data_IF_458296751907
#
_entry.id   IF_458296751907
#
_cell.length_a   1.000
_cell.length_b   1.000
_cell.length_c   1.000
_cell.angle_alpha   90.00
_cell.angle_beta   90.00
_cell.angle_gamma   90.00
#
_symmetry.space_group_name_H-M   'P 1'
#
loop_
_entity.id
_entity.type
_entity.pdbx_description
1 polymer ?
2 polymer ?
3 polymer ?
4 water ?
#
# COMPACT_ATOMS: atom_id res chain seq x y z
N UNK A 4 -3.18 3.60 16.27
CA UNK A 4 -2.19 4.67 16.13
C UNK A 4 -2.57 5.69 15.05
N UNK A 5 -2.03 5.49 13.86
CA UNK A 5 -2.17 6.27 12.67
C UNK A 5 -3.56 6.78 12.31
N UNK A 6 -4.15 7.36 13.38
CA UNK A 6 -5.46 8.01 13.48
C UNK A 6 -6.12 7.98 14.85
N UNK A 7 -7.22 7.30 15.14
CA UNK A 7 -7.93 7.29 16.45
C UNK A 7 -8.97 6.18 16.59
N UNK A 8 -9.66 6.02 15.47
CA UNK A 8 -10.69 4.90 15.35
C UNK A 8 -10.07 4.08 14.19
N UNK A 9 -8.75 4.42 14.03
CA UNK A 9 -7.88 3.83 13.02
C UNK A 9 -7.86 2.30 13.04
N UNK A 10 -7.82 1.69 11.84
CA UNK A 10 -7.72 0.28 11.69
C UNK A 10 -8.82 -0.60 12.22
N UNK A 11 -10.00 -0.05 12.49
CA UNK A 11 -11.23 -0.73 12.93
C UNK A 11 -12.23 -0.55 11.79
N UNK A 12 -12.34 -1.65 11.02
CA UNK A 12 -13.16 -1.59 9.80
C UNK A 12 -14.66 -1.64 10.11
N UNK A 13 -15.40 -0.72 9.53
CA UNK A 13 -16.85 -0.69 9.69
C UNK A 13 -17.55 -1.99 9.30
N UNK A 14 -17.17 -2.70 8.23
CA UNK A 14 -17.88 -3.90 7.79
C UNK A 14 -17.32 -5.17 8.42
N UNK A 15 -16.35 -5.05 9.32
CA UNK A 15 -15.79 -6.24 9.97
C UNK A 15 -15.67 -5.99 11.48
N UNK A 16 -14.55 -5.39 11.88
CA UNK A 16 -14.31 -5.12 13.28
C UNK A 16 -15.52 -4.51 13.96
N UNK A 17 -15.95 -3.34 13.49
CA UNK A 17 -17.12 -2.69 14.09
C UNK A 17 -18.35 -3.54 14.35
N UNK A 18 -18.59 -4.61 13.66
CA UNK A 18 -19.67 -5.54 13.67
C UNK A 18 -19.29 -6.96 14.14
N UNK A 19 -18.02 -7.09 14.49
CA UNK A 19 -17.54 -8.40 14.93
C UNK A 19 -17.66 -9.43 13.79
N UNK A 20 -17.36 -9.07 12.55
CA UNK A 20 -17.42 -10.05 11.43
C UNK A 20 -15.96 -10.27 11.00
N UNK A 21 -15.48 -11.46 10.83
CA UNK A 21 -14.11 -11.78 10.39
C UNK A 21 -14.11 -11.85 8.86
N UNK A 22 -13.05 -11.37 8.20
CA UNK A 22 -12.97 -11.51 6.74
C UNK A 22 -12.46 -12.96 6.46
N UNK A 23 -12.67 -13.32 5.21
CA UNK A 23 -12.38 -14.67 4.78
C UNK A 23 -10.96 -15.13 5.00
N UNK A 24 -9.92 -14.31 5.05
CA UNK A 24 -8.59 -14.91 5.28
C UNK A 24 -7.94 -14.32 6.51
N UNK A 25 -8.53 -13.35 7.19
CA UNK A 25 -7.74 -12.81 8.32
C UNK A 25 -7.24 -13.86 9.26
N UNK A 26 -7.93 -14.94 9.51
CA UNK A 26 -7.48 -15.98 10.45
C UNK A 26 -6.12 -16.52 10.05
N UNK A 27 -5.79 -16.52 8.77
CA UNK A 27 -4.46 -16.95 8.24
C UNK A 27 -3.32 -16.12 8.82
N UNK A 28 -3.48 -14.82 8.94
CA UNK A 28 -2.58 -13.86 9.55
C UNK A 28 -2.46 -14.21 11.05
N UNK A 29 -3.59 -14.15 11.73
CA UNK A 29 -3.52 -14.40 13.20
C UNK A 29 -2.88 -15.73 13.58
N UNK A 30 -3.14 -16.81 12.84
CA UNK A 30 -2.46 -18.07 13.17
C UNK A 30 -0.95 -18.03 12.94
N UNK A 31 -0.44 -17.05 12.20
CA UNK A 31 1.00 -16.99 11.92
C UNK A 31 1.77 -16.31 13.07
N UNK A 32 1.04 -15.55 13.85
CA UNK A 32 1.51 -14.77 14.97
C UNK A 32 1.48 -15.63 16.23
N UNK A 33 1.64 -16.89 15.92
CA UNK A 33 1.62 -18.04 16.86
C UNK A 33 0.35 -17.97 17.71
N UNK A 34 -0.72 -18.01 16.91
CA UNK A 34 -2.14 -17.93 17.15
C UNK A 34 -2.41 -16.75 18.08
N UNK A 35 -2.87 -15.67 17.45
CA UNK A 35 -3.20 -14.41 18.07
C UNK A 35 -3.71 -14.19 19.48
N UNK A 36 -4.69 -13.25 19.56
CA UNK A 36 -5.41 -12.74 20.71
C UNK A 36 -6.27 -13.77 21.47
N UNK B 1 -1.34 -7.60 -8.23
CA UNK B 1 -1.16 -8.73 -7.35
C UNK B 1 -1.19 -10.05 -8.13
N UNK B 2 -0.25 -10.93 -7.85
CA UNK B 2 -0.01 -12.23 -8.42
C UNK B 2 -0.32 -13.39 -7.51
N UNK B 3 -1.38 -14.13 -7.85
CA UNK B 3 -1.84 -15.28 -7.06
C UNK B 3 -2.64 -14.87 -5.82
N UNK B 4 -3.33 -13.78 -5.96
CA UNK B 4 -4.17 -13.14 -4.98
C UNK B 4 -5.63 -13.50 -5.34
N UNK B 5 -6.46 -13.03 -4.42
CA UNK B 5 -7.92 -13.30 -4.51
C UNK B 5 -8.61 -11.96 -4.59
N UNK B 6 -9.88 -11.98 -4.86
CA UNK B 6 -10.57 -10.67 -4.92
C UNK B 6 -10.81 -10.27 -3.45
N UNK B 7 -10.67 -9.00 -3.24
CA UNK B 7 -10.96 -8.38 -1.98
C UNK B 7 -12.51 -8.49 -1.86
N UNK B 8 -13.00 -8.64 -0.65
CA UNK B 8 -14.41 -8.58 -0.29
C UNK B 8 -14.64 -7.07 -0.15
N UNK B 9 -15.85 -6.61 -0.12
CA UNK B 9 -16.24 -5.23 0.04
C UNK B 9 -15.95 -4.79 1.51
N UNK B 10 -15.35 -3.61 1.62
CA UNK B 10 -14.94 -2.95 2.85
C UNK B 10 -13.83 -3.64 3.58
N UNK B 11 -13.09 -4.50 2.93
CA UNK B 11 -12.00 -5.30 3.54
C UNK B 11 -10.72 -4.47 3.75
N UNK B 12 -10.57 -3.45 2.95
CA UNK B 12 -9.29 -2.60 3.07
C UNK B 12 -9.71 -1.17 2.73
N UNK B 13 -10.43 -0.54 3.67
CA UNK B 13 -11.03 0.77 3.48
C UNK B 13 -10.12 1.98 3.39
N UNK B 14 -8.85 1.79 3.64
CA UNK B 14 -7.77 2.77 3.59
C UNK B 14 -7.12 2.68 2.17
N UNK B 15 -7.55 1.70 1.38
CA UNK B 15 -6.94 1.57 0.03
C UNK B 15 -7.32 2.77 -0.84
N UNK B 16 -6.24 3.31 -1.43
CA UNK B 16 -6.36 4.49 -2.32
C UNK B 16 -5.93 4.26 -3.75
N UNK B 17 -6.48 4.98 -4.73
CA UNK B 17 -6.02 4.85 -6.14
C UNK B 17 -5.31 6.18 -6.51
N UNK B 18 -4.08 6.04 -6.96
CA UNK B 18 -3.30 7.21 -7.44
C UNK B 18 -3.62 7.13 -9.00
N UNK B 19 -4.37 8.15 -9.33
CA UNK B 19 -4.92 8.27 -10.67
C UNK B 19 -4.45 9.47 -11.43
N UNK B 20 -4.02 9.20 -12.65
CA UNK B 20 -3.59 10.26 -13.59
C UNK B 20 -4.76 10.96 -14.28
N UNK B 21 -4.64 12.28 -14.25
CA UNK B 21 -5.60 13.22 -14.82
C UNK B 21 -5.63 13.06 -16.33
N UNK B 22 -4.52 12.89 -17.03
CA UNK B 22 -4.58 12.69 -18.50
C UNK B 22 -3.18 12.35 -19.04
N UNK B 23 -3.02 11.19 -19.61
CA UNK B 23 -4.03 10.15 -19.77
C UNK B 23 -4.63 9.77 -18.42
N UNK B 24 -5.94 9.50 -18.41
CA UNK B 24 -6.64 9.07 -17.18
C UNK B 24 -5.99 7.69 -17.00
N UNK B 25 -5.32 7.45 -15.88
CA UNK B 25 -4.69 6.11 -15.76
C UNK B 25 -4.24 5.77 -14.36
N UNK B 26 -4.34 4.47 -14.01
CA UNK B 26 -3.92 4.01 -12.70
C UNK B 26 -2.41 4.27 -12.70
N UNK B 27 -2.06 4.96 -11.60
CA UNK B 27 -0.65 5.31 -11.36
C UNK B 27 -0.02 4.31 -10.37
N UNK B 28 -0.55 4.31 -9.15
CA UNK B 28 -0.13 3.50 -8.03
C UNK B 28 -1.28 3.43 -7.02
N UNK B 29 -0.84 2.71 -5.98
CA UNK B 29 -1.65 2.49 -4.77
C UNK B 29 -1.16 3.58 -3.82
N UNK B 30 -1.91 3.66 -2.76
CA UNK B 30 -1.60 4.65 -1.68
C UNK B 30 -2.48 4.14 -0.49
N UNK B 31 -2.45 4.86 0.61
CA UNK B 31 -3.23 4.48 1.77
C UNK B 31 -3.66 5.71 2.58
N UNK B 32 -4.86 5.60 3.18
CA UNK B 32 -5.45 6.72 3.95
C UNK B 32 -5.00 6.57 5.41
N UNK B 33 -4.26 7.54 5.91
CA UNK B 33 -3.76 7.50 7.31
C UNK B 33 -4.48 8.49 8.22
N UNK B 34 -5.32 9.32 7.62
CA UNK B 34 -6.15 10.31 8.33
C UNK B 34 -7.21 10.81 7.36
N UNK B 35 -7.95 11.86 7.80
CA UNK B 35 -8.95 12.42 6.86
C UNK B 35 -8.32 13.35 5.83
N UNK B 36 -7.09 13.80 5.98
CA UNK B 36 -6.43 14.66 4.95
C UNK B 36 -5.10 14.20 4.37
N UNK B 37 -4.58 13.08 4.84
CA UNK B 37 -3.25 12.58 4.48
C UNK B 37 -3.21 11.19 3.86
N UNK B 38 -2.35 11.15 2.83
CA UNK B 38 -2.20 9.85 2.14
C UNK B 38 -0.76 9.44 2.11
N UNK B 39 -0.48 8.17 2.30
CA UNK B 39 0.86 7.54 2.25
C UNK B 39 0.99 6.63 1.01
N UNK B 40 2.09 6.86 0.31
CA UNK B 40 2.52 6.19 -0.92
C UNK B 40 4.06 6.11 -0.91
N UNK B 41 4.61 5.51 -1.95
CA UNK B 41 6.02 5.31 -2.24
C UNK B 41 6.46 6.53 -3.09
N UNK B 42 7.57 7.14 -2.79
CA UNK B 42 8.15 8.24 -3.57
C UNK B 42 8.36 7.81 -5.04
N UNK B 43 8.76 6.58 -5.26
CA UNK B 43 8.94 6.19 -6.66
C UNK B 43 7.63 6.36 -7.49
N UNK B 44 6.47 6.64 -6.87
CA UNK B 44 5.26 6.85 -7.68
C UNK B 44 5.23 8.26 -8.25
N UNK B 45 5.94 9.18 -7.58
CA UNK B 45 5.91 10.58 -8.02
C UNK B 45 7.17 10.99 -8.71
N UNK B 46 8.31 10.53 -8.26
CA UNK B 46 9.62 10.94 -8.75
C UNK B 46 10.53 9.74 -8.95
N UNK B 47 10.93 9.61 -10.19
CA UNK B 47 11.82 8.58 -10.70
C UNK B 47 12.44 9.13 -12.01
N UNK B 48 13.43 9.99 -11.84
CA UNK B 48 14.14 10.65 -12.93
C UNK B 48 14.74 9.83 -14.00
N UNK B 49 15.24 8.65 -13.78
CA UNK B 49 15.82 7.82 -14.86
C UNK B 49 14.72 7.41 -15.86
N UNK B 50 13.49 7.71 -15.45
CA UNK B 50 12.36 7.32 -16.32
C UNK B 50 11.58 8.62 -16.62
N UNK B 51 12.22 9.69 -16.31
CA UNK B 51 11.58 11.01 -16.57
C UNK B 51 10.26 11.16 -15.81
N UNK B 52 10.10 10.51 -14.69
CA UNK B 52 8.86 10.61 -13.89
C UNK B 52 9.03 11.66 -12.82
N UNK B 53 8.24 12.71 -12.81
CA UNK B 53 8.32 13.77 -11.80
C UNK B 53 6.96 14.49 -11.75
N UNK B 54 5.98 13.78 -11.23
CA UNK B 54 4.58 14.22 -11.05
C UNK B 54 4.48 15.28 -9.95
N UNK B 55 3.71 16.31 -10.18
CA UNK B 55 3.34 17.45 -9.39
C UNK B 55 1.89 17.18 -8.87
N UNK B 56 1.42 17.99 -7.95
CA UNK B 56 0.11 17.94 -7.35
C UNK B 56 -1.05 17.94 -8.35
N UNK B 57 -0.83 18.60 -9.44
CA UNK B 57 -1.61 18.90 -10.58
C UNK B 57 -2.07 17.75 -11.45
N UNK B 58 -1.04 16.93 -11.58
CA UNK B 58 -1.12 15.79 -12.45
C UNK B 58 -2.00 14.72 -11.89
N UNK B 59 -2.40 14.91 -10.61
CA UNK B 59 -3.14 13.75 -10.10
C UNK B 59 -4.41 13.98 -9.30
N UNK B 60 -5.16 12.91 -9.41
CA UNK B 60 -6.37 12.72 -8.63
C UNK B 60 -6.07 11.53 -7.67
N UNK B 61 -6.85 11.62 -6.58
CA UNK B 61 -6.79 10.54 -5.55
C UNK B 61 -8.22 10.05 -5.46
N UNK B 62 -8.47 8.80 -5.54
CA UNK B 62 -9.71 8.09 -5.48
C UNK B 62 -9.78 7.15 -4.27
N UNK B 63 -10.70 7.43 -3.33
CA UNK B 63 -10.90 6.63 -2.13
C UNK B 63 -12.22 5.87 -2.09
N UNK B 64 -12.22 4.67 -1.55
CA UNK B 64 -13.37 3.81 -1.36
C UNK B 64 -13.79 2.93 -2.50
N UNK B 65 -12.85 2.66 -3.40
CA UNK B 65 -12.99 1.91 -4.63
C UNK B 65 -12.94 0.41 -4.47
N UNK B 66 -13.58 -0.28 -5.38
CA UNK B 66 -13.63 -1.76 -5.46
C UNK B 66 -13.33 -2.05 -6.93
N UNK B 67 -14.18 -1.64 -7.87
CA UNK B 67 -13.90 -1.81 -9.33
C UNK B 67 -12.63 -0.97 -9.62
N UNK B 68 -11.75 -1.57 -10.39
CA UNK B 68 -10.47 -1.04 -10.85
C UNK B 68 -10.72 0.13 -11.83
N UNK B 69 -11.59 -0.08 -12.79
CA UNK B 69 -11.98 0.81 -13.87
C UNK B 69 -13.21 1.65 -13.89
N UNK B 70 -14.21 1.34 -13.05
CA UNK B 70 -15.45 2.10 -13.02
C UNK B 70 -15.53 3.21 -12.00
N UNK B 71 -16.33 4.23 -12.41
CA UNK B 71 -16.60 5.37 -11.53
C UNK B 71 -17.57 4.84 -10.48
N UNK B 72 -17.23 4.55 -9.23
CA UNK B 72 -18.23 4.01 -8.26
C UNK B 72 -19.08 5.15 -7.70
N UNK B 73 -20.08 5.48 -8.54
CA UNK B 73 -21.00 6.56 -8.42
C UNK B 73 -21.32 6.92 -7.01
N UNK B 74 -21.88 6.14 -6.07
CA UNK B 74 -21.98 6.99 -4.77
C UNK B 74 -21.19 6.37 -3.61
N UNK B 75 -20.17 5.64 -3.94
CA UNK B 75 -19.28 4.91 -3.11
C UNK B 75 -17.92 5.68 -2.97
N UNK B 76 -17.24 5.79 -4.12
CA UNK B 76 -15.90 6.42 -4.17
C UNK B 76 -15.92 7.91 -4.06
N UNK B 77 -14.80 8.43 -3.53
CA UNK B 77 -14.62 9.89 -3.33
C UNK B 77 -13.37 10.27 -4.07
N UNK B 78 -13.36 11.31 -4.84
CA UNK B 78 -12.14 11.69 -5.59
C UNK B 78 -11.58 12.95 -4.98
N UNK B 79 -10.28 13.14 -4.83
CA UNK B 79 -9.73 14.37 -4.30
C UNK B 79 -8.51 14.85 -5.10
N UNK B 80 -8.40 16.15 -4.80
CA UNK B 80 -7.33 17.04 -5.26
C UNK B 80 -6.27 17.05 -4.15
N UNK B 81 -5.05 17.13 -4.65
CA UNK B 81 -3.88 17.17 -3.73
C UNK B 81 -3.61 18.63 -3.49
N UNK B 82 -3.26 18.97 -2.28
CA UNK B 82 -2.91 20.32 -1.90
C UNK B 82 -1.40 20.55 -2.12
N UNK B 83 -0.64 19.59 -1.60
CA UNK B 83 0.83 19.59 -1.65
C UNK B 83 1.37 18.17 -1.56
N UNK B 84 2.54 17.95 -2.12
CA UNK B 84 3.19 16.59 -2.07
C UNK B 84 4.50 16.66 -1.27
N UNK B 85 4.86 15.64 -0.49
CA UNK B 85 6.11 15.68 0.27
C UNK B 85 6.85 14.37 0.17
N UNK B 86 8.08 14.46 -0.35
CA UNK B 86 8.97 13.28 -0.47
C UNK B 86 10.07 13.20 0.56
N UNK B 87 10.50 12.08 1.06
CA UNK B 87 11.60 11.99 2.02
C UNK B 87 12.76 12.73 1.34
N UNK B 88 13.32 13.72 2.05
CA UNK B 88 14.40 14.54 1.55
C UNK B 88 15.59 13.64 1.12
N UNK B 89 15.77 12.48 1.69
CA UNK B 89 16.80 11.50 1.45
C UNK B 89 16.43 10.21 0.74
N UNK B 90 15.30 10.29 0.04
CA UNK B 90 14.84 9.17 -0.82
C UNK B 90 16.01 8.95 -1.82
N UNK B 91 16.50 7.73 -1.94
CA UNK B 91 17.61 7.41 -2.81
C UNK B 91 17.17 6.81 -4.12
N UNK B 92 16.76 7.67 -5.02
CA UNK B 92 16.32 7.17 -6.35
C UNK B 92 17.58 6.76 -7.15
N UNK B 93 18.72 7.35 -6.79
CA UNK B 93 19.97 7.06 -7.51
C UNK B 93 20.42 5.63 -7.30
N UNK B 94 20.32 5.06 -6.12
CA UNK B 94 20.79 3.64 -6.09
C UNK B 94 19.86 2.59 -5.61
N UNK B 95 19.05 2.60 -4.53
CA UNK B 95 18.30 1.35 -4.24
C UNK B 95 16.89 1.52 -3.71
N UNK B 96 16.30 2.67 -4.00
CA UNK B 96 14.98 3.07 -3.52
C UNK B 96 14.89 3.21 -2.00
N UNK B 97 16.02 3.44 -1.35
CA UNK B 97 16.08 3.63 0.13
C UNK B 97 15.16 4.83 0.46
N UNK B 98 14.35 4.64 1.49
CA UNK B 98 13.40 5.71 1.90
C UNK B 98 12.34 6.04 0.84
N UNK B 99 11.85 4.95 0.30
CA UNK B 99 10.81 5.05 -0.80
C UNK B 99 9.47 5.41 -0.14
N UNK B 100 9.26 6.68 0.15
CA UNK B 100 8.04 7.05 0.90
C UNK B 100 7.68 8.51 0.56
N UNK B 101 6.41 8.81 0.58
CA UNK B 101 5.90 10.13 0.25
C UNK B 101 4.50 10.23 0.89
N UNK B 102 4.32 11.53 1.31
CA UNK B 102 3.05 11.98 1.90
C UNK B 102 2.36 12.92 0.91
N UNK B 103 1.05 12.84 0.93
CA UNK B 103 0.16 13.71 0.10
C UNK B 103 -0.98 14.16 1.02
N UNK B 104 -1.09 15.49 1.03
CA UNK B 104 -2.10 16.18 1.84
C UNK B 104 -3.20 16.62 0.87
N UNK B 105 -4.40 16.15 1.22
CA UNK B 105 -5.58 16.44 0.34
C UNK B 105 -6.08 17.87 0.47
N UNK B 106 -6.68 18.41 -0.58
CA UNK B 106 -7.21 19.81 -0.45
C UNK B 106 -8.30 19.90 0.63
N UNK B 107 -9.13 18.87 0.69
CA UNK B 107 -10.25 18.82 1.69
C UNK B 107 -10.32 17.42 2.31
N UNK B 108 -10.54 17.41 3.59
CA UNK B 108 -10.65 16.19 4.38
C UNK B 108 -11.80 15.31 3.87
N UNK B 109 -11.52 14.01 3.87
CA UNK B 109 -12.58 13.09 3.38
C UNK B 109 -13.45 12.66 4.56
N UNK B 110 -14.67 12.29 4.22
CA UNK B 110 -15.62 11.79 5.23
C UNK B 110 -15.57 10.27 5.15
N UNK B 111 -15.48 9.70 6.32
CA UNK B 111 -15.42 8.24 6.54
C UNK B 111 -16.81 7.69 6.20
N UNK B 112 -16.79 6.40 5.91
CA UNK B 112 -18.03 5.69 5.52
C UNK B 112 -17.69 4.23 5.70
N UNK B 113 -18.55 3.34 5.30
CA UNK B 113 -18.28 1.91 5.42
C UNK B 113 -17.11 1.52 4.49
N UNK B 114 -16.87 2.38 3.47
CA UNK B 114 -15.87 2.02 2.45
C UNK B 114 -14.58 2.79 2.57
N UNK B 115 -14.62 3.79 3.42
CA UNK B 115 -13.51 4.71 3.67
C UNK B 115 -13.16 4.91 5.16
N UNK B 116 -12.00 4.33 5.48
CA UNK B 116 -11.54 4.40 6.93
C UNK B 116 -10.01 4.31 6.96
N UNK B 117 -9.40 5.12 7.82
CA UNK B 117 -7.93 5.11 7.93
C UNK B 117 -7.39 3.81 8.52
N UNK B 118 -6.13 3.62 8.21
CA UNK B 118 -5.34 2.50 8.73
C UNK B 118 -4.51 3.14 9.90
N UNK B 119 -3.98 2.31 10.84
CA UNK B 119 -3.12 2.88 11.87
C UNK B 119 -1.65 2.74 11.45
N UNK B 120 -0.88 3.66 11.97
CA UNK B 120 0.56 3.74 11.85
C UNK B 120 1.04 3.05 13.16
N UNK B 121 2.06 2.22 13.01
CA UNK B 121 2.58 1.45 14.13
C UNK B 121 3.29 2.33 15.15
N UNK B 122 3.30 1.79 16.35
CA UNK B 122 4.08 2.36 17.46
C UNK B 122 5.26 1.36 17.56
N UNK B 123 6.30 1.93 18.14
CA UNK B 123 7.51 1.19 18.41
C UNK B 123 7.27 -0.22 18.93
N UNK B 124 6.39 -0.46 19.81
CA UNK B 124 6.04 -1.71 20.43
C UNK B 124 5.27 -2.64 19.49
N UNK B 125 4.43 -2.00 18.65
CA UNK B 125 3.58 -2.80 17.72
C UNK B 125 4.52 -3.39 16.67
N UNK B 126 5.46 -2.55 16.22
CA UNK B 126 6.44 -2.97 15.18
C UNK B 126 7.30 -4.13 15.63
N UNK B 127 7.78 -3.99 16.89
CA UNK B 127 8.63 -5.04 17.44
C UNK B 127 7.93 -6.35 17.65
N UNK B 128 6.69 -6.39 18.08
CA UNK B 128 6.05 -7.69 18.19
C UNK B 128 5.57 -8.13 16.81
N UNK B 129 5.24 -7.30 15.84
CA UNK B 129 4.73 -8.01 14.65
C UNK B 129 5.75 -8.29 13.58
N UNK B 130 6.69 -7.42 13.45
CA UNK B 130 7.69 -7.52 12.37
C UNK B 130 8.68 -8.66 12.61
N UNK B 131 8.24 -9.89 12.42
CA UNK B 131 8.97 -11.09 12.67
C UNK B 131 8.90 -12.07 11.49
N UNK B 132 10.02 -12.68 11.19
CA UNK B 132 10.16 -13.63 10.10
C UNK B 132 9.03 -14.65 10.25
N UNK B 133 8.38 -15.01 9.17
CA UNK B 133 7.30 -16.00 9.32
C UNK B 133 5.89 -15.37 9.59
N UNK B 134 5.80 -14.19 10.18
CA UNK B 134 4.52 -13.53 10.39
C UNK B 134 4.02 -13.06 9.02
N UNK B 135 2.75 -13.26 8.82
CA UNK B 135 2.05 -12.87 7.56
C UNK B 135 1.46 -11.46 7.63
N UNK B 136 1.53 -10.77 6.50
CA UNK B 136 1.00 -9.45 6.30
C UNK B 136 0.09 -9.62 5.07
N UNK B 137 -0.63 -8.57 4.70
CA UNK B 137 -1.58 -8.57 3.59
C UNK B 137 -1.23 -7.39 2.68
N UNK B 138 -1.20 -7.62 1.39
CA UNK B 138 -0.94 -6.55 0.43
C UNK B 138 -2.23 -6.51 -0.47
N UNK B 139 -2.53 -5.28 -0.88
CA UNK B 139 -3.71 -5.10 -1.78
C UNK B 139 -3.35 -4.15 -2.91
N UNK B 140 -4.12 -4.22 -3.97
CA UNK B 140 -3.91 -3.37 -5.17
C UNK B 140 -4.55 -4.01 -6.41
N UNK B 141 -4.63 -3.12 -7.37
CA UNK B 141 -5.21 -3.25 -8.69
C UNK B 141 -4.17 -3.53 -9.76
N UNK B 142 -2.99 -3.87 -9.36
CA UNK B 142 -1.81 -4.22 -10.16
C UNK B 142 -1.90 -5.49 -11.01
N UNK B 143 -0.77 -5.75 -11.65
CA UNK B 143 -0.58 -6.85 -12.57
C UNK B 143 -0.87 -8.19 -11.90
N UNK B 144 -1.62 -8.96 -12.69
CA UNK B 144 -2.00 -10.32 -12.27
C UNK B 144 -0.86 -11.31 -12.51
N UNK B 145 -0.09 -10.95 -13.51
CA UNK B 145 1.03 -11.70 -14.03
C UNK B 145 2.19 -10.75 -14.36
N UNK B 146 3.37 -11.37 -14.13
CA UNK B 146 4.62 -10.68 -14.44
C UNK B 146 4.55 -10.30 -15.92
N UNK B 147 4.00 -11.21 -16.74
CA UNK B 147 3.93 -10.82 -18.18
C UNK B 147 2.89 -11.57 -18.95
N UNK B 155 -3.95 -10.12 -16.36
CA UNK B 155 -3.88 -8.79 -16.96
C UNK B 155 -3.97 -7.78 -15.82
N UNK B 156 -5.08 -7.11 -15.88
CA UNK B 156 -5.40 -6.09 -14.84
C UNK B 156 -6.72 -6.66 -14.29
N UNK B 157 -6.82 -6.72 -12.97
CA UNK B 157 -7.98 -7.29 -12.32
C UNK B 157 -9.13 -6.29 -12.61
N UNK B 158 -10.28 -6.89 -12.37
CA UNK B 158 -11.51 -6.12 -12.50
C UNK B 158 -11.76 -5.43 -11.13
N UNK B 159 -11.51 -6.21 -10.10
CA UNK B 159 -11.70 -5.84 -8.66
C UNK B 159 -10.36 -5.94 -7.95
N UNK B 160 -10.27 -5.19 -6.86
CA UNK B 160 -9.15 -5.09 -5.96
C UNK B 160 -8.73 -6.51 -5.54
N UNK B 161 -7.45 -6.78 -5.58
CA UNK B 161 -6.82 -8.07 -5.32
C UNK B 161 -6.16 -8.10 -3.92
N UNK B 162 -6.01 -9.28 -3.37
CA UNK B 162 -5.42 -9.38 -2.05
C UNK B 162 -4.59 -10.66 -1.95
N UNK B 163 -3.53 -10.54 -1.20
CA UNK B 163 -2.67 -11.71 -0.91
C UNK B 163 -2.03 -11.50 0.46
N UNK B 164 -1.70 -12.54 1.15
CA UNK B 164 -1.11 -12.64 2.48
C UNK B 164 0.24 -13.34 2.29
N UNK B 165 1.28 -12.81 2.84
CA UNK B 165 2.66 -13.31 2.68
C UNK B 165 3.42 -13.18 4.00
N UNK B 166 4.36 -14.08 4.22
CA UNK B 166 5.12 -14.11 5.49
C UNK B 166 6.31 -13.16 5.43
N UNK B 167 6.67 -12.45 6.46
CA UNK B 167 7.90 -11.64 6.41
C UNK B 167 9.01 -12.69 6.30
N UNK B 168 10.12 -12.39 5.71
CA UNK B 168 11.29 -13.25 5.48
C UNK B 168 12.49 -12.64 6.20
N UNK B 169 13.38 -13.50 6.66
CA UNK B 169 14.62 -13.15 7.36
C UNK B 169 15.52 -12.23 6.50
N UNK B 170 16.20 -11.35 7.18
CA UNK B 170 17.11 -10.36 6.55
C UNK B 170 18.16 -11.00 5.64
N UNK B 171 18.89 -12.00 6.07
CA UNK B 171 19.86 -12.71 5.25
C UNK B 171 19.31 -13.20 3.94
N UNK B 172 18.16 -13.88 4.05
CA UNK B 172 17.49 -14.44 2.86
C UNK B 172 17.19 -13.29 1.88
N UNK B 173 16.80 -12.16 2.45
CA UNK B 173 16.49 -10.99 1.65
C UNK B 173 17.74 -10.56 0.86
N UNK B 174 18.82 -10.42 1.62
CA UNK B 174 20.15 -9.99 1.18
C UNK B 174 20.70 -10.93 0.11
N UNK B 175 20.68 -12.21 0.38
CA UNK B 175 21.14 -13.25 -0.55
C UNK B 175 20.39 -13.47 -1.85
N UNK B 176 19.26 -12.79 -2.06
CA UNK B 176 18.46 -12.96 -3.27
C UNK B 176 18.64 -11.87 -4.30
N UNK B 177 19.42 -10.84 -3.97
CA UNK B 177 19.50 -9.75 -4.95
C UNK B 177 20.94 -9.19 -4.96
N UNK B 178 21.26 -8.39 -5.93
CA UNK B 178 22.58 -7.77 -6.05
C UNK B 178 22.40 -6.34 -5.51
N UNK B 179 21.14 -5.90 -5.37
CA UNK B 179 20.76 -4.56 -4.84
C UNK B 179 21.05 -4.56 -3.35
N UNK B 180 21.57 -3.49 -2.86
CA UNK B 180 21.92 -3.20 -1.48
C UNK B 180 20.68 -2.78 -0.65
N UNK B 181 20.21 -3.65 0.20
CA UNK B 181 19.12 -3.70 1.19
C UNK B 181 19.55 -2.77 2.32
N UNK B 182 18.72 -1.90 2.83
CA UNK B 182 19.03 -0.97 3.93
C UNK B 182 18.05 -1.34 5.03
N UNK B 183 18.25 -0.80 6.20
CA UNK B 183 17.42 -1.03 7.37
C UNK B 183 16.06 -0.38 7.19
N UNK B 184 15.86 0.45 6.18
CA UNK B 184 14.58 1.06 5.87
C UNK B 184 13.77 0.18 4.92
N UNK B 185 14.17 -1.09 4.80
CA UNK B 185 13.39 -1.97 3.87
C UNK B 185 13.29 -3.35 4.54
N UNK B 186 12.34 -4.13 4.08
CA UNK B 186 12.04 -5.51 4.51
C UNK B 186 11.48 -6.19 3.23
N UNK B 187 11.64 -7.51 3.20
CA UNK B 187 11.23 -8.32 2.05
C UNK B 187 10.25 -9.36 2.64
N UNK B 188 9.40 -9.76 1.72
CA UNK B 188 8.27 -10.65 1.92
C UNK B 188 7.91 -11.49 0.68
N UNK B 189 7.54 -12.70 1.04
CA UNK B 189 7.10 -13.72 0.10
C UNK B 189 7.39 -15.10 0.68
N UNK B 190 6.87 -16.04 -0.16
CA UNK B 190 7.09 -17.46 0.19
C UNK B 190 8.39 -17.88 -0.51
N UNK B 191 8.88 -18.93 0.12
CA UNK B 191 10.08 -19.63 -0.30
C UNK B 191 9.73 -20.76 -1.28
N UNK B 192 10.61 -20.95 -2.23
CA UNK B 192 10.47 -22.05 -3.20
C UNK B 192 10.14 -23.32 -2.45
N UNK B 193 10.79 -23.58 -1.32
CA UNK B 193 10.43 -24.83 -0.62
C UNK B 193 8.92 -24.86 -0.35
N UNK B 194 8.48 -23.89 0.42
CA UNK B 194 7.14 -23.68 0.90
C UNK B 194 6.10 -23.88 -0.16
N UNK B 195 6.40 -23.57 -1.41
CA UNK B 195 5.38 -23.77 -2.44
C UNK B 195 3.99 -23.35 -1.97
N UNK B 196 3.75 -22.07 -1.97
CA UNK B 196 2.61 -21.20 -1.73
C UNK B 196 3.23 -20.01 -2.48
N UNK B 197 2.48 -19.23 -3.17
CA UNK B 197 2.98 -18.14 -4.01
C UNK B 197 2.30 -16.82 -3.78
N UNK B 198 2.64 -15.85 -4.59
CA UNK B 198 2.02 -14.53 -4.60
C UNK B 198 3.03 -13.46 -4.25
N UNK B 199 2.63 -12.29 -4.75
CA UNK B 199 3.52 -11.10 -4.57
C UNK B 199 2.69 -9.93 -5.17
N UNK B 200 3.22 -8.77 -5.03
CA UNK B 200 2.71 -7.53 -5.60
C UNK B 200 3.37 -7.52 -7.01
N UNK B 201 2.84 -6.61 -7.81
CA UNK B 201 3.31 -6.50 -9.21
C UNK B 201 3.23 -5.02 -9.57
N UNK B 202 3.71 -4.76 -10.77
CA UNK B 202 3.71 -3.34 -11.20
C UNK B 202 2.25 -2.89 -11.14
N UNK B 203 2.11 -1.61 -10.75
CA UNK B 203 0.76 -1.07 -10.63
C UNK B 203 0.31 -1.23 -9.16
N UNK B 204 0.87 -2.19 -8.41
CA UNK B 204 0.59 -2.35 -6.99
C UNK B 204 1.42 -1.38 -6.12
N UNK B 205 2.54 -0.90 -6.64
CA UNK B 205 3.43 0.03 -5.95
C UNK B 205 2.66 1.17 -5.27
N UNK B 206 3.25 1.52 -4.13
CA UNK B 206 2.88 2.55 -3.19
C UNK B 206 1.76 1.97 -2.32
N UNK B 207 1.31 0.76 -2.51
CA UNK B 207 0.22 0.29 -1.65
C UNK B 207 0.75 -0.17 -0.26
N UNK B 208 -0.27 -0.49 0.56
CA UNK B 208 -0.07 -0.89 1.94
C UNK B 208 0.21 -2.36 2.16
N UNK B 209 1.11 -2.67 3.03
CA UNK B 209 1.48 -4.01 3.57
C UNK B 209 0.97 -3.81 5.04
N UNK B 210 -0.12 -4.47 5.33
CA UNK B 210 -0.85 -4.37 6.61
C UNK B 210 -0.80 -5.66 7.43
N UNK B 211 -0.93 -5.41 8.73
CA UNK B 211 -0.96 -6.48 9.74
C UNK B 211 -2.09 -6.15 10.76
N UNK B 212 -2.71 -7.14 11.29
CA UNK B 212 -3.79 -7.09 12.29
C UNK B 212 -3.17 -7.35 13.68
N UNK B 213 -3.14 -6.41 14.58
CA UNK B 213 -2.58 -6.65 15.90
C UNK B 213 -3.45 -7.64 16.62
N UNK B 214 -2.82 -8.69 17.17
CA UNK B 214 -3.55 -9.70 17.94
C UNK B 214 -3.89 -9.06 19.32
N UNK B 215 -3.26 -7.99 19.74
CA UNK B 215 -3.52 -7.43 21.09
C UNK B 215 -4.71 -6.46 21.05
N UNK B 216 -4.76 -5.61 20.00
CA UNK B 216 -5.90 -4.69 20.04
C UNK B 216 -6.82 -4.92 18.85
N UNK B 217 -6.55 -5.92 18.04
CA UNK B 217 -7.30 -6.30 16.85
C UNK B 217 -7.53 -5.17 15.88
N UNK B 218 -6.55 -4.30 15.79
CA UNK B 218 -6.52 -3.19 14.88
C UNK B 218 -5.52 -3.52 13.76
N UNK B 219 -5.71 -2.85 12.64
CA UNK B 219 -4.90 -3.04 11.43
C UNK B 219 -3.85 -1.90 11.41
N UNK B 220 -2.64 -2.41 11.24
CA UNK B 220 -1.49 -1.49 11.16
C UNK B 220 -0.83 -1.54 9.80
N UNK B 221 -0.37 -0.41 9.32
CA UNK B 221 0.40 -0.45 8.04
C UNK B 221 1.92 -0.53 8.40
N UNK B 222 2.58 -1.64 8.13
CA UNK B 222 3.96 -1.93 8.34
C UNK B 222 4.90 -1.56 7.19
N UNK B 223 4.44 -1.80 5.99
CA UNK B 223 5.21 -1.51 4.78
C UNK B 223 4.43 -0.79 3.67
N UNK B 224 5.24 -0.39 2.71
CA UNK B 224 4.74 0.25 1.48
C UNK B 224 5.32 -0.62 0.33
N UNK B 225 4.55 -0.98 -0.65
CA UNK B 225 4.98 -1.78 -1.80
C UNK B 225 6.04 -0.92 -2.56
N UNK B 226 7.28 -1.38 -2.52
CA UNK B 226 8.42 -0.72 -3.08
C UNK B 226 9.05 -1.19 -4.37
N UNK B 227 9.72 -2.34 -4.39
CA UNK B 227 10.42 -2.73 -5.65
C UNK B 227 10.53 -4.21 -5.62
N UNK B 228 11.07 -4.83 -6.63
CA UNK B 228 11.21 -6.31 -6.63
C UNK B 228 11.65 -6.61 -8.04
N UNK B 229 12.18 -7.79 -8.23
CA UNK B 229 12.70 -8.19 -9.59
C UNK B 229 11.73 -9.11 -10.24
N UNK B 230 10.92 -8.61 -11.12
CA UNK B 230 9.82 -9.49 -11.77
C UNK B 230 8.71 -9.62 -10.68
N UNK B 231 7.70 -10.42 -10.84
CA UNK B 231 6.62 -10.67 -9.88
C UNK B 231 6.52 -12.17 -9.66
N UNK B 232 6.42 -12.65 -8.46
CA UNK B 232 6.22 -14.11 -8.22
C UNK B 232 7.31 -15.03 -8.76
N UNK B 233 8.52 -14.52 -8.90
CA UNK B 233 9.63 -15.40 -9.38
C UNK B 233 10.10 -16.20 -8.18
N UNK B 234 10.41 -17.46 -8.28
CA UNK B 234 10.92 -18.34 -7.23
C UNK B 234 12.29 -17.86 -6.68
N UNK B 235 12.50 -17.98 -5.39
CA UNK B 235 13.82 -17.50 -4.89
C UNK B 235 13.94 -15.97 -4.93
N UNK B 236 12.92 -15.20 -5.19
CA UNK B 236 12.99 -13.73 -5.16
C UNK B 236 11.89 -13.21 -4.26
N UNK B 237 12.04 -11.99 -3.72
CA UNK B 237 11.03 -11.45 -2.82
C UNK B 237 10.65 -10.02 -3.14
N UNK B 238 9.50 -9.66 -2.54
CA UNK B 238 9.04 -8.25 -2.68
C UNK B 238 9.73 -7.51 -1.49
N UNK B 239 9.94 -6.25 -1.81
CA UNK B 239 10.59 -5.28 -0.88
C UNK B 239 9.65 -4.09 -0.68
N UNK B 240 9.62 -3.65 0.57
CA UNK B 240 8.71 -2.60 1.06
C UNK B 240 9.42 -1.62 1.94
N UNK B 241 8.92 -0.40 1.94
CA UNK B 241 9.55 0.60 2.87
C UNK B 241 9.04 0.24 4.27
N UNK B 242 9.94 0.31 5.22
CA UNK B 242 9.75 0.02 6.65
C UNK B 242 9.09 1.26 7.29
N UNK B 243 7.81 1.27 7.41
CA UNK B 243 7.02 2.38 7.88
C UNK B 243 7.47 2.86 9.28
N UNK B 244 7.71 1.96 10.20
CA UNK B 244 8.08 2.30 11.54
C UNK B 244 9.35 3.15 11.56
N UNK B 245 10.33 2.65 10.82
CA UNK B 245 11.57 3.38 10.77
C UNK B 245 11.34 4.77 10.25
N UNK B 246 10.33 5.07 9.45
CA UNK B 246 10.27 6.43 8.91
C UNK B 246 9.21 7.25 9.57
N UNK B 247 8.69 6.76 10.66
CA UNK B 247 7.60 7.35 11.43
C UNK B 247 7.81 8.82 11.84
N UNK B 248 9.02 9.06 12.31
CA UNK B 248 9.48 10.36 12.78
C UNK B 248 9.50 11.39 11.68
N UNK B 249 9.78 11.02 10.46
CA UNK B 249 9.73 12.00 9.35
C UNK B 249 8.27 12.36 9.09
N UNK B 250 7.43 11.33 9.21
CA UNK B 250 5.98 11.40 9.05
C UNK B 250 5.31 12.36 10.04
N UNK B 251 5.58 12.19 11.31
CA UNK B 251 5.03 13.02 12.42
C UNK B 251 5.42 14.48 12.13
N UNK B 252 6.72 14.54 11.88
CA UNK B 252 7.37 15.78 11.55
C UNK B 252 6.52 16.54 10.55
N UNK B 253 6.40 15.98 9.33
CA UNK B 253 5.63 16.67 8.29
C UNK B 253 4.16 16.84 8.64
N UNK B 254 3.55 15.97 9.40
CA UNK B 254 2.12 16.20 9.72
C UNK B 254 2.08 17.45 10.61
N UNK B 255 3.01 17.45 11.55
CA UNK B 255 3.24 18.47 12.59
C UNK B 255 3.68 19.79 11.95
N UNK B 256 4.55 19.80 10.95
CA UNK B 256 4.94 21.10 10.35
C UNK B 256 3.88 21.62 9.41
N UNK B 257 3.08 20.79 8.71
CA UNK B 257 2.10 21.39 7.78
C UNK B 257 0.80 20.71 7.45
N UNK B 258 -0.13 20.52 8.38
CA UNK B 258 -1.39 19.89 7.94
C UNK B 258 -2.37 19.78 9.12
N UNK B 259 -3.30 18.87 8.88
CA UNK B 259 -4.41 18.46 9.70
C UNK B 259 -4.89 19.41 10.79
N UNK C 1 13.49 -3.80 -10.64
CA UNK C 1 13.70 -2.41 -10.16
C UNK C 1 12.48 -1.87 -9.39
N UNK C 2 12.10 -0.62 -9.56
CA UNK C 2 10.96 -0.04 -8.82
C UNK C 2 9.74 -0.88 -9.22
N UNK C 3 8.70 -1.07 -8.39
CA UNK C 3 6.21 -1.31 -8.81
C UNK C 3 6.31 -0.49 -10.11
N UNK C 4 6.62 0.82 -10.02
CA UNK C 4 6.69 1.57 -11.30
C UNK C 4 5.33 2.30 -11.33
N UNK C 5 4.44 1.73 -12.12
CA UNK C 5 3.05 2.19 -12.32
C UNK C 5 2.36 1.02 -13.05
N UNK C 6 1.11 1.20 -13.40
CA UNK C 6 0.30 0.18 -14.14
C UNK C 6 -0.98 0.87 -14.64
N UNK C 7 -1.84 0.17 -15.34
CA UNK C 7 -3.13 0.64 -15.86
C UNK C 7 -3.17 2.00 -16.55
N UNK C 8 -2.85 1.96 -17.83
CA UNK C 8 -2.79 3.13 -18.71
C UNK C 8 -3.79 3.11 -19.84
N UNK C 9 -4.10 1.90 -20.30
CA UNK C 9 -5.07 1.72 -21.40
C UNK C 9 -6.40 2.32 -20.93
N UNK C 10 -6.78 3.37 -21.63
CA UNK C 10 -8.00 4.12 -21.37
C UNK C 10 -9.12 3.26 -20.82
N UNK C 11 -8.94 1.95 -20.78
CA UNK C 11 -10.02 1.03 -20.34
C UNK C 11 -10.87 1.47 -19.16
N UNK C 12 -10.58 2.60 -18.60
CA UNK C 12 -11.21 3.26 -17.48
C UNK C 12 -12.44 4.01 -17.98
N UNK C 13 -13.37 4.17 -17.08
CA UNK C 13 -14.60 4.93 -17.29
C UNK C 13 -14.35 6.39 -16.95
N UNK C 14 -14.87 7.25 -17.81
CA UNK C 14 -14.67 8.71 -17.67
C UNK C 14 -15.08 9.11 -16.26
N UNK C 15 -14.30 10.03 -15.68
CA UNK C 15 -14.71 10.53 -14.35
C UNK C 15 -15.34 11.91 -14.57
N UNK C 16 -16.18 12.28 -13.61
CA UNK C 16 -16.91 13.54 -13.64
C UNK C 16 -16.05 14.81 -13.67
N UNK C 17 -16.46 15.67 -14.61
CA UNK C 17 -15.84 16.95 -14.89
C UNK C 17 -15.53 17.69 -13.58
N UNK C 18 -16.54 17.59 -12.72
CA UNK C 18 -16.37 18.24 -11.40
C UNK C 18 -15.00 17.73 -10.95
N UNK C 19 -15.10 16.52 -10.43
CA UNK C 19 -14.00 15.69 -9.91
C UNK C 19 -12.64 16.15 -10.40
N UNK C 20 -12.48 16.36 -11.67
CA UNK C 20 -11.41 16.74 -12.55
C UNK C 20 -10.95 18.18 -12.75
#
# INVERSE_FOLDING_TARGET
TFGSGEADCGLRPLFEKKSLEDKTERELLESYIDGR
IVEGSDAEIGMSPWQVMLFRKSPQELLCGASLISDRWVLTAAHCLLYPPWDKNFTENDLLVRIGKHSRTRYERNIEKISMLEKIYIHPRYNWRENLDRDIALMKLKKPVAFSDYIHPVCLPDRETAASLLQAGYKGRVTGWGNLKETWTANVGKGQPSVLQVVNLPIVERPVCKDSTRIRITDNMFCAGYKPDEGKRGDACEGDSGGPFVMKSPFNNRWYQMGIVSWGEGCDRDGKYGFYTHVFRLKKWIQKVIDQFGE
FPXGGGGGNGDFEEIPEEYL
#
